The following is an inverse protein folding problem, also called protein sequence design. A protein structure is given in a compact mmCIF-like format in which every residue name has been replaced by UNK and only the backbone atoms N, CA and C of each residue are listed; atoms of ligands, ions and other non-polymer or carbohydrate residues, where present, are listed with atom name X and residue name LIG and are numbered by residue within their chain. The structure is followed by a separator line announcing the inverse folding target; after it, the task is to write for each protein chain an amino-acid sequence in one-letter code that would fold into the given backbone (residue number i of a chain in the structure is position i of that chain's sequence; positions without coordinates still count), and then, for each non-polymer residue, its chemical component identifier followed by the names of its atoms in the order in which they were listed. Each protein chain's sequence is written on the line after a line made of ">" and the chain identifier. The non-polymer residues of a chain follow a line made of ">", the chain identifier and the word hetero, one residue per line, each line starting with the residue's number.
data_IF_217823762704
#
_entry.id   IF_217823762704
#
_cell.length_a   1.000
_cell.length_b   1.000
_cell.length_c   1.000
_cell.angle_alpha   90.00
_cell.angle_beta   90.00
_cell.angle_gamma   90.00
#
_symmetry.space_group_name_H-M   'P 1'
#
loop_
_entity.id
_entity.type
_entity.pdbx_description
1 polymer ?
#
# COMPACT_ATOMS: atom_id res chain seq x y z
N UNK A 1 -12.50 5.11 -22.23
CA UNK A 1 -10.96 4.94 -21.11
C UNK A 1 -9.96 5.15 -21.08
N UNK A 2 -8.83 6.03 -21.10
CA UNK A 2 -7.49 6.28 -21.08
C UNK A 2 -7.39 4.78 -20.02
N UNK A 3 -6.05 4.08 -20.63
CA UNK A 3 -5.71 2.58 -20.17
C UNK A 3 -3.82 3.11 -19.95
N UNK A 4 -3.04 3.43 -19.10
CA UNK A 4 -2.05 2.84 -18.78
C UNK A 4 -1.54 1.45 -18.79
N UNK A 5 -0.66 1.12 -19.39
CA UNK A 5 0.63 0.23 -19.66
C UNK A 5 1.53 0.17 -18.84
N UNK A 6 1.83 -0.98 -17.99
CA UNK A 6 3.56 -1.25 -17.06
C UNK A 6 4.27 -2.29 -17.33
N UNK A 7 5.18 -2.08 -17.13
CA UNK A 7 6.34 -3.73 -17.45
C UNK A 7 6.30 -4.12 -16.10
N UNK A 8 6.05 -4.97 -16.10
CA UNK A 8 6.36 -6.08 -14.84
C UNK A 8 7.88 -5.93 -14.56
N UNK A 9 8.74 -5.97 -13.86
CA UNK A 9 9.63 -6.51 -13.06
C UNK A 9 9.74 -7.55 -12.21
N UNK A 10 9.91 -9.06 -12.28
CA UNK A 10 9.64 -9.68 -11.57
C UNK A 10 11.02 -9.99 -10.60
N UNK A 11 10.90 -10.00 -9.38
CA UNK A 11 11.45 -10.59 -8.71
C UNK A 11 11.16 -11.81 -7.98
N UNK A 12 12.68 -12.48 -7.56
CA UNK A 12 12.31 -13.88 -7.07
C UNK A 12 11.02 -14.03 -5.55
N UNK A 13 11.20 -13.01 -5.33
CA UNK A 13 10.09 -12.26 -3.82
C UNK A 13 8.96 -11.59 -4.71
N UNK A 14 7.81 -12.30 -4.74
CA UNK A 14 6.22 -11.90 -4.82
C UNK A 14 7.11 -10.23 -4.09
N UNK A 15 6.79 -10.15 -3.28
CA UNK A 15 7.20 -9.10 -2.19
C UNK A 15 7.67 -7.91 -2.68
N UNK A 16 9.02 -8.29 -3.63
CA UNK A 16 9.77 -7.02 -4.23
C UNK A 16 9.57 -6.81 -5.81
N UNK A 17 8.14 -7.50 -6.36
CA UNK A 17 7.84 -7.54 -7.44
C UNK A 17 7.41 -6.17 -7.80
N UNK A 18 7.60 -5.32 -9.17
CA UNK A 18 7.15 -4.13 -9.48
C UNK A 18 6.63 -3.70 -10.60
N UNK A 19 6.30 -2.63 -10.91
CA UNK A 19 5.99 -2.38 -12.68
C UNK A 19 6.68 -0.92 -12.81
N UNK A 20 7.30 -0.72 -14.01
CA UNK A 20 7.95 0.33 -14.79
C UNK A 20 6.51 0.95 -16.10
N UNK A 21 6.64 2.05 -15.68
CA UNK A 21 5.91 2.98 -16.82
C UNK A 21 6.86 3.69 -17.39
N UNK A 22 7.21 3.79 -18.68
CA UNK A 22 8.02 4.49 -19.52
C UNK A 22 7.80 5.49 -20.40
N UNK A 23 6.08 5.09 -20.41
CA UNK A 23 5.89 6.22 -21.43
C UNK A 23 5.07 7.85 -20.62
N UNK A 24 5.64 8.54 -20.98
CA UNK A 24 5.41 9.90 -20.35
C UNK A 24 3.79 10.62 -20.22
N UNK A 25 3.00 10.14 -21.14
CA UNK A 25 1.34 10.34 -21.51
C UNK A 25 1.05 9.36 -20.02
N UNK A 26 1.15 7.86 -20.01
CA UNK A 26 0.62 7.30 -19.00
C UNK A 26 1.00 7.49 -17.86
N UNK A 27 2.04 8.36 -17.65
CA UNK A 27 2.36 8.70 -15.99
C UNK A 27 1.93 10.31 -15.84
N UNK A 28 1.33 10.55 -16.55
CA UNK A 28 0.87 11.79 -16.57
C UNK A 28 -0.59 11.55 -15.88
N UNK A 29 -1.11 10.41 -17.07
CA UNK A 29 -2.54 9.76 -16.77
C UNK A 29 -2.75 9.25 -15.57
N UNK A 30 -2.10 8.41 -15.03
CA UNK A 30 -1.44 8.35 -14.11
C UNK A 30 -1.66 9.06 -12.70
N UNK A 31 -1.14 9.88 -12.64
CA UNK A 31 -1.06 10.78 -11.76
C UNK A 31 -2.14 11.79 -11.58
N UNK A 32 -2.54 12.41 -12.81
CA UNK A 32 -3.67 13.57 -12.60
C UNK A 32 -5.05 13.37 -12.76
N UNK A 33 -5.46 11.60 -13.08
CA UNK A 33 -6.96 11.12 -13.00
C UNK A 33 -6.68 9.86 -12.46
N UNK A 34 -5.86 9.18 -11.95
CA UNK A 34 -6.04 8.35 -11.08
C UNK A 34 -5.34 8.51 -9.84
N UNK A 35 -4.80 9.50 -9.56
CA UNK A 35 -4.27 9.54 -7.87
C UNK A 35 -3.21 8.88 -8.07
N UNK A 36 -2.52 7.90 -9.11
CA UNK A 36 -1.10 6.82 -8.53
C UNK A 36 0.28 7.95 -8.66
N UNK A 37 1.15 8.01 -8.03
CA UNK A 37 2.06 8.89 -8.13
C UNK A 37 3.83 7.86 -8.22
N UNK A 38 3.56 6.62 -7.89
CA UNK A 38 4.77 6.10 -8.04
C UNK A 38 5.92 6.39 -7.30
N UNK A 39 7.06 6.01 -7.93
CA UNK A 39 8.62 6.67 -7.57
C UNK A 39 9.26 6.32 -8.38
N UNK A 40 10.28 7.82 -8.66
CA UNK A 40 11.02 7.61 -9.44
C UNK A 40 11.75 6.46 -9.81
N UNK A 41 12.23 6.05 -10.60
CA UNK A 41 13.25 5.04 -11.35
C UNK A 41 14.61 5.71 -11.92
N UNK A 42 15.69 5.55 -11.72
CA UNK A 42 16.74 6.03 -12.45
C UNK A 42 17.35 7.56 -11.52
N UNK A 43 18.87 7.67 -11.95
CA UNK A 43 19.10 8.72 -10.74
C UNK A 43 18.45 10.29 -12.43
N UNK A 44 18.51 10.49 -11.76
CA UNK A 44 18.40 12.21 -12.50
C UNK A 44 19.30 12.93 -13.31
N UNK A 45 20.45 11.88 -13.64
CA UNK A 45 21.58 12.01 -14.14
C UNK A 45 21.57 13.47 -14.81
N UNK A 46 21.88 14.99 -14.84
CA UNK A 46 21.16 15.65 -15.32
C UNK A 46 21.93 16.26 -17.17
N UNK A 47 22.73 14.85 -17.67
CA UNK A 47 23.42 15.30 -19.19
C UNK A 47 23.22 13.75 -19.99
N UNK A 48 21.76 12.76 -19.63
CA UNK A 48 21.31 12.06 -20.65
C UNK A 48 19.74 12.02 -20.66
N UNK A 49 19.40 12.22 -21.86
CA UNK A 49 17.66 12.72 -22.31
C UNK A 49 16.96 11.16 -22.35
N UNK A 50 16.85 10.70 -21.42
CA UNK A 50 16.12 8.98 -20.91
C UNK A 50 14.88 9.48 -20.18
N UNK A 51 13.84 9.91 -20.98
CA UNK A 51 12.30 10.28 -20.01
C UNK A 51 12.68 9.36 -18.92
N UNK A 52 12.13 10.32 -17.79
CA UNK A 52 11.91 9.94 -16.18
C UNK A 52 10.80 8.92 -16.12
N UNK A 53 11.05 7.43 -15.91
CA UNK A 53 10.69 6.51 -15.76
C UNK A 53 9.58 5.97 -14.32
N UNK A 54 8.71 5.76 -14.07
CA UNK A 54 8.01 5.89 -13.29
C UNK A 54 7.60 4.08 -12.66
N UNK A 55 8.11 3.81 -11.38
CA UNK A 55 7.78 2.66 -11.11
C UNK A 55 6.66 2.41 -9.87
N UNK A 56 5.95 1.59 -10.16
CA UNK A 56 4.78 1.34 -9.35
C UNK A 56 5.12 0.27 -8.19
N UNK A 57 4.54 0.45 -7.62
CA UNK A 57 4.35 -0.55 -6.45
C UNK A 57 3.44 -1.41 -6.65
N UNK A 58 3.73 -2.71 -5.79
CA UNK A 58 2.55 -3.72 -5.52
C UNK A 58 1.13 -3.19 -5.59
N UNK A 59 1.05 -2.25 -4.49
CA UNK A 59 -0.25 -1.64 -4.25
C UNK A 59 -1.02 -0.65 -4.83
N UNK A 60 0.23 -0.35 -5.67
CA UNK A 60 -0.44 0.97 -6.94
C UNK A 60 -0.46 0.15 -8.50
N UNK A 61 0.13 -1.02 -8.56
CA UNK A 61 -0.62 -2.02 -9.22
C UNK A 61 -1.69 -2.48 -9.19
N UNK A 62 -2.04 -3.18 -8.52
CA UNK A 62 -2.87 -3.93 -7.52
C UNK A 62 -4.17 -3.15 -7.97
N UNK A 63 -4.03 -1.92 -7.59
CA UNK A 63 -5.04 -0.73 -7.46
C UNK A 63 -5.24 -0.26 -8.82
N UNK A 64 -4.57 -0.16 -9.90
CA UNK A 64 -4.98 -0.13 -11.66
C UNK A 64 -5.52 -0.82 -12.11
N UNK A 65 -4.73 -2.50 -11.83
CA UNK A 65 -5.80 -3.36 -12.26
C UNK A 65 -7.29 -3.90 -12.05
N UNK A 66 -7.06 -3.55 -10.67
CA UNK A 66 -9.40 -3.91 -9.97
C UNK A 66 -9.83 -2.65 -10.42
N UNK A 67 -9.23 -1.75 -10.73
CA UNK A 67 -9.87 -0.67 -11.40
C UNK A 67 -9.94 -0.19 -12.86
N UNK A 68 -9.28 -1.27 -13.25
CA UNK A 68 -9.11 -1.33 -14.62
C UNK A 68 -8.59 -0.09 -15.53
N UNK A 69 -7.49 0.60 -14.58
CA UNK A 69 -7.08 1.39 -15.93
C UNK A 69 -5.18 1.53 -16.04
N UNK A 70 -4.91 0.10 -15.66
CA UNK A 70 -3.38 -0.45 -15.50
C UNK A 70 -3.99 -1.42 -16.34
N UNK A 71 -2.54 -1.92 -17.78
CA UNK A 71 -2.49 -2.87 -17.70
C UNK A 71 -1.56 -3.39 -17.40
N UNK A 72 -0.49 -4.55 -16.41
CA UNK A 72 0.63 -5.15 -17.00
C UNK A 72 0.60 -6.27 -17.99
N UNK A 73 2.36 -5.76 -18.18
CA UNK A 73 2.82 -6.35 -19.85
C UNK A 73 4.39 -7.57 -19.21
N UNK A 74 4.73 -8.50 -19.64
CA UNK A 74 5.68 -8.53 -19.77
C UNK A 74 6.93 -8.08 -20.41
N UNK A 75 8.16 -8.08 -19.54
CA UNK A 75 9.32 -7.41 -19.94
C UNK A 75 10.15 -8.43 -21.36
N UNK A 76 9.77 -7.87 -22.22
CA UNK A 76 10.77 -8.34 -23.74
C UNK A 76 11.63 -7.87 -23.86
N UNK A 77 13.40 -9.01 -23.81
CA UNK A 77 13.97 -8.37 -23.80
C UNK A 77 14.71 -9.28 -24.81
N UNK A 78 14.53 -8.11 -26.25
CA UNK A 78 15.73 -8.74 -27.41
C UNK A 78 16.51 -9.44 -26.99
N UNK A 79 16.85 -10.94 -26.92
CA UNK A 79 18.24 -11.74 -27.14
C UNK A 79 17.87 -12.73 -27.19
N UNK A 80 18.35 -13.75 -28.46
CA UNK A 80 18.13 -14.61 -29.13
C UNK A 80 18.21 -15.97 -27.69
N UNK A 81 17.42 -16.66 -28.17
CA UNK A 81 17.30 -18.44 -27.33
C UNK A 81 16.16 -17.93 -25.88
N UNK A 82 15.12 -17.86 -26.33
CA UNK A 82 13.55 -17.90 -25.05
C UNK A 82 12.58 -17.76 -24.81
N UNK A 83 12.11 -18.86 -25.89
CA UNK A 83 10.60 -18.66 -26.20
C UNK A 83 10.08 -19.73 -24.73
N UNK A 84 10.75 -20.42 -23.71
CA UNK A 84 9.95 -21.21 -23.05
C UNK A 84 10.32 -19.75 -21.64
N UNK A 85 11.26 -18.73 -21.63
CA UNK A 85 11.06 -18.05 -20.28
C UNK A 85 10.66 -17.02 -21.10
N UNK A 86 9.68 -16.53 -22.12
CA UNK A 86 9.02 -15.75 -22.37
C UNK A 86 7.58 -16.41 -22.05
N UNK A 87 7.44 -17.76 -22.21
CA UNK A 87 5.82 -18.00 -21.58
C UNK A 87 5.79 -17.96 -20.58
N UNK A 88 7.00 -18.52 -19.49
CA UNK A 88 7.14 -18.23 -18.11
C UNK A 88 6.99 -17.19 -17.39
N UNK A 89 7.60 -15.78 -18.13
CA UNK A 89 7.18 -14.56 -17.72
C UNK A 89 5.75 -13.88 -17.79
N UNK A 90 4.85 -14.60 -18.88
CA UNK A 90 3.72 -14.27 -19.73
C UNK A 90 2.66 -14.59 -18.12
N UNK A 91 2.96 -16.10 -17.74
CA UNK A 91 2.13 -16.51 -16.57
C UNK A 91 2.35 -16.16 -15.40
N UNK A 92 3.05 -15.43 -14.71
CA UNK A 92 3.39 -14.63 -13.73
C UNK A 92 2.94 -13.27 -13.86
N UNK A 93 2.60 -12.67 -14.74
CA UNK A 93 2.35 -11.13 -15.13
C UNK A 93 0.69 -12.07 -14.75
N UNK A 94 0.12 -13.08 -15.48
CA UNK A 94 -1.41 -13.49 -15.17
C UNK A 94 -1.21 -13.99 -13.78
N UNK A 95 -0.48 -14.55 -13.23
CA UNK A 95 -0.58 -14.94 -12.44
C UNK A 95 -0.61 -13.70 -10.67
N UNK A 96 0.05 -13.09 -11.06
CA UNK A 96 -0.27 -11.57 -10.24
C UNK A 96 -1.21 -10.72 -10.70
N UNK A 97 -1.70 -10.35 -11.75
CA UNK A 97 -3.17 -10.18 -12.56
C UNK A 97 -4.47 -11.01 -11.37
N UNK A 98 -4.28 -12.03 -11.67
CA UNK A 98 -5.10 -13.37 -10.91
C UNK A 98 -5.16 -13.00 -9.06
N UNK A 99 -4.13 -13.00 -9.08
CA UNK A 99 -3.95 -12.45 -7.28
C UNK A 99 -3.90 -10.90 -6.91
N UNK A 100 -3.65 -10.19 -8.10
CA UNK A 100 -4.52 -8.57 -7.51
C UNK A 100 -5.65 -8.38 -7.55
N UNK A 101 -6.51 -9.27 -8.55
CA UNK A 101 -7.77 -9.07 -9.19
C UNK A 101 -8.77 -9.97 -8.07
N UNK A 102 -8.17 -10.83 -7.21
CA UNK A 102 -8.73 -10.92 -5.89
C UNK A 102 -10.51 -11.16 -5.47
N UNK A 103 -10.89 -10.75 -6.57
CA UNK A 103 -12.46 -10.64 -6.48
C UNK A 103 -13.20 -11.80 -5.92
N UNK A 104 -12.80 -12.88 -5.05
CA UNK A 104 -13.62 -13.44 -4.98
C UNK A 104 -13.65 -14.45 -2.96
N UNK A 105 -14.30 -14.77 -2.45
CA UNK A 105 -14.19 -15.44 -0.85
C UNK A 105 -13.21 -16.78 -1.29
N UNK A 106 -12.86 -16.43 0.47
CA UNK A 106 -12.69 -18.28 1.08
C UNK A 106 -12.86 -19.47 0.56
N UNK A 107 -12.53 -19.64 -0.96
CA UNK A 107 -12.55 -20.82 -1.49
C UNK A 107 -11.55 -21.43 -1.63
N UNK A 108 -10.26 -21.31 -1.42
CA UNK A 108 -9.40 -22.67 -2.10
C UNK A 108 -8.11 -22.13 -2.59
N UNK A 109 -8.04 -20.23 -3.28
CA UNK A 109 -6.99 -19.56 -3.31
C UNK A 109 -5.66 -19.19 -2.36
N UNK A 110 -4.61 -20.19 -2.26
CA UNK A 110 -3.15 -19.81 -1.93
C UNK A 110 -2.86 -18.42 -2.48
N UNK A 111 -3.08 -17.31 -1.27
CA UNK A 111 -2.10 -16.65 -1.64
C UNK A 111 -0.73 -16.16 -1.92
N UNK A 112 -0.33 -16.29 -2.32
CA UNK A 112 1.24 -16.05 -2.40
C UNK A 112 1.71 -14.61 -1.33
N UNK A 113 0.73 -14.04 -1.48
CA UNK A 113 1.30 -12.98 -0.93
C UNK A 113 1.12 -13.24 0.47
N UNK A 114 1.89 -12.03 1.37
CA UNK A 114 2.12 -12.45 2.82
C UNK A 114 0.91 -11.39 3.57
N UNK A 115 -0.01 -12.17 4.72
CA UNK A 115 -0.84 -11.45 5.10
C UNK A 115 -1.01 -9.78 5.45
N UNK A 116 -0.25 -9.36 5.97
CA UNK A 116 0.36 -8.31 6.31
C UNK A 116 0.36 -7.27 4.62
N UNK A 117 0.70 -7.99 3.80
CA UNK A 117 0.59 -7.04 2.28
C UNK A 117 -0.77 -7.42 1.96
N UNK A 118 -1.15 -8.57 2.16
CA UNK A 118 -2.56 -8.38 1.84
C UNK A 118 -3.47 -7.38 2.44
N UNK A 119 -3.26 -7.34 3.78
CA UNK A 119 -3.61 -5.85 4.65
C UNK A 119 -3.17 -4.72 4.08
N UNK A 120 -2.18 -3.84 3.90
CA UNK A 120 -1.57 -2.71 2.88
C UNK A 120 -2.35 -3.05 1.56
N UNK A 121 -2.99 -3.95 0.80
CA UNK A 121 -3.74 -3.83 -0.28
C UNK A 121 -4.68 -3.31 -0.53
N UNK A 122 -5.48 -3.87 0.52
CA UNK A 122 -7.21 -3.70 1.13
C UNK A 122 -6.89 -2.34 1.92
N UNK A 123 -6.22 -1.81 2.50
CA UNK A 123 -6.08 -0.65 3.02
C UNK A 123 -5.57 0.63 2.23
N UNK A 124 -4.49 0.32 1.58
CA UNK A 124 -4.20 1.46 0.05
C UNK A 124 -5.39 1.51 -0.47
N UNK A 125 -6.29 0.48 -1.47
CA UNK A 125 -7.39 1.06 -1.78
C UNK A 125 -8.16 1.28 -1.30
N UNK A 126 -8.93 1.24 -0.07
CA UNK A 126 -10.15 1.50 0.90
C UNK A 126 -9.69 3.60 0.93
N UNK A 127 -8.24 3.62 1.21
CA UNK A 127 -8.39 5.04 1.69
C UNK A 127 -8.27 5.79 0.02
N UNK A 128 -7.53 5.48 -1.18
CA UNK A 128 -8.14 5.78 -2.16
C UNK A 128 -9.26 6.25 -2.68
N UNK A 129 -9.96 4.69 -2.62
CA UNK A 129 -11.70 5.49 -2.55
C UNK A 129 -11.93 5.87 -1.86
N UNK A 130 -12.26 6.74 -0.50
CA UNK A 130 -12.09 7.55 -0.24
C UNK A 130 -11.85 9.01 -0.43
N UNK A 131 -11.01 9.25 -1.65
CA UNK A 131 -10.53 10.19 -2.23
C UNK A 131 -9.11 10.76 -2.17
N UNK A 132 -8.60 10.02 -1.20
CA UNK A 132 -6.92 10.23 -0.51
C UNK A 132 -5.80 9.88 -2.13
N UNK A 133 -5.11 11.00 -2.01
CA UNK A 133 -3.93 10.54 -2.60
C UNK A 133 -2.88 9.34 -1.45
N UNK A 134 -2.72 8.25 -2.22
CA UNK A 134 -1.73 7.50 -0.83
C UNK A 134 -0.09 7.48 -1.13
N UNK A 135 0.41 7.76 -0.79
CA UNK A 135 2.03 7.52 -1.07
C UNK A 135 2.62 6.60 -0.07
N UNK A 136 3.85 5.88 -0.32
CA UNK A 136 4.77 5.05 0.61
C UNK A 136 5.15 6.05 2.15
N UNK A 137 4.93 5.39 3.32
CA UNK A 137 5.39 6.35 4.84
C UNK A 137 6.60 6.05 4.80
N UNK A 138 7.46 5.17 3.97
CA UNK A 138 8.45 4.37 4.83
C UNK A 138 10.04 5.75 5.55
N UNK A 139 9.81 6.77 4.79
CA UNK A 139 10.73 8.17 5.54
C UNK A 139 10.47 8.70 6.87
N UNK A 140 9.31 7.79 7.01
CA UNK A 140 8.64 8.34 8.50
C UNK A 140 8.41 7.45 9.43
N UNK A 141 8.96 6.04 9.28
CA UNK A 141 8.34 4.67 9.46
C UNK A 141 6.85 4.02 9.14
N UNK A 142 6.26 4.70 8.59
CA UNK A 142 4.95 4.47 8.16
C UNK A 142 4.65 3.28 6.95
N UNK A 143 3.36 2.99 7.40
CA UNK A 143 3.46 2.29 5.89
C UNK A 143 2.62 3.26 4.81
N UNK A 144 2.06 4.29 4.96
CA UNK A 144 1.61 4.95 4.04
C UNK A 144 1.32 6.61 4.60
N UNK A 145 1.26 7.60 3.46
CA UNK A 145 0.93 8.68 3.84
C UNK A 145 -0.38 9.06 3.13
N UNK A 146 -1.32 9.88 3.61
CA UNK A 146 -2.38 10.48 3.17
C UNK A 146 -2.53 12.04 2.78
N UNK A 147 -2.96 12.24 1.92
CA UNK A 147 -2.49 13.69 1.40
C UNK A 147 -4.49 14.00 0.71
N UNK A 148 -4.90 15.17 0.80
CA UNK A 148 -6.07 15.66 0.07
C UNK A 148 -6.25 16.03 -1.16
N UNK A 149 -4.66 16.40 -1.68
CA UNK A 149 -4.59 16.75 -2.95
C UNK A 149 -3.44 16.67 -3.51
N UNK A 150 -2.60 17.20 -4.21
CA UNK A 150 -1.27 16.75 -4.94
C UNK A 150 -0.08 16.55 -4.28
N UNK A 151 0.58 15.70 -3.72
CA UNK A 151 1.59 15.22 -3.16
C UNK A 151 2.88 16.63 -3.23
N UNK A 152 2.98 17.05 -4.59
CA UNK A 152 4.10 17.88 -4.97
C UNK A 152 3.84 19.14 -4.11
N UNK A 153 2.38 19.59 -3.64
CA UNK A 153 2.38 20.86 -3.40
C UNK A 153 1.22 20.83 -1.77
N UNK A 154 1.07 19.68 -1.64
CA UNK A 154 0.00 19.68 -0.53
C UNK A 154 1.30 18.85 0.25
N UNK A 155 1.12 19.27 1.51
CA UNK A 155 1.45 17.99 2.63
C UNK A 155 0.84 17.30 2.95
N UNK A 156 0.89 16.22 3.35
CA UNK A 156 0.50 15.03 3.86
C UNK A 156 -0.26 15.50 5.11
N UNK A 157 -1.43 14.58 5.09
CA UNK A 157 -2.24 15.10 6.38
C UNK A 157 -2.25 13.71 7.67
N UNK A 158 -1.98 12.89 6.91
CA UNK A 158 -1.95 11.87 7.90
C UNK A 158 -0.62 10.66 7.57
N UNK A 159 -0.43 10.15 8.94
CA UNK A 159 0.81 8.65 8.62
C UNK A 159 -0.31 7.56 8.40
N UNK A 160 -0.07 6.85 8.52
CA UNK A 160 -0.64 5.45 8.02
C UNK A 160 -0.09 4.21 8.38
N UNK A 161 -0.39 3.72 9.37
CA UNK A 161 0.27 2.76 10.05
C UNK A 161 -0.18 1.13 9.69
N UNK A 162 -0.28 0.21 9.20
CA UNK A 162 -1.04 -1.30 9.25
C UNK A 162 -0.72 -1.89 9.85
N UNK A 163 -1.29 -2.38 11.02
CA UNK A 163 -1.32 -3.44 11.61
C UNK A 163 -2.46 -4.51 11.64
N UNK A 164 -2.07 -6.03 12.17
CA UNK A 164 -3.21 -7.22 11.68
C UNK A 164 -4.41 -6.85 13.28
N UNK A 165 -5.43 -7.39 12.88
CA UNK A 165 -6.46 -6.77 13.72
C UNK A 165 -6.47 -7.30 14.49
N UNK A 166 -5.57 -8.72 15.82
CA UNK A 166 -5.41 -8.74 16.61
C UNK A 166 -3.79 -8.89 16.66
N UNK A 167 -3.26 -7.85 16.76
CA UNK A 167 -1.83 -7.65 16.48
C UNK A 167 -1.78 -6.59 17.96
N UNK A 168 -1.23 -7.37 18.91
CA UNK A 168 -0.22 -6.27 19.77
C UNK A 168 0.44 -5.40 20.06
N UNK A 169 -0.07 -4.45 20.53
CA UNK A 169 1.14 -2.69 20.37
C UNK A 169 1.75 -2.89 21.32
N UNK A 170 3.22 -2.58 21.17
CA UNK A 170 4.02 -2.44 22.35
C UNK A 170 3.56 -1.07 22.50
N UNK A 171 3.99 -0.76 23.50
CA UNK A 171 3.59 0.59 24.31
C UNK A 171 4.79 1.15 23.40
N UNK A 172 6.10 1.18 23.55
CA UNK A 172 7.32 1.61 22.61
C UNK A 172 6.96 2.40 21.45
N UNK A 173 6.37 1.15 20.77
CA UNK A 173 5.66 1.75 19.05
C UNK A 173 4.90 3.30 19.48
N UNK A 174 4.07 2.84 19.82
CA UNK A 174 2.97 3.64 20.03
C UNK A 174 3.54 5.29 19.95
N UNK A 175 4.51 5.00 21.13
CA UNK A 175 5.13 6.37 21.47
C UNK A 175 5.80 7.03 20.52
N UNK A 176 6.47 5.84 19.74
CA UNK A 176 7.42 6.63 18.76
C UNK A 176 7.06 7.03 17.53
N UNK A 177 5.64 6.55 17.18
CA UNK A 177 4.78 7.27 16.07
C UNK A 177 4.29 8.10 16.32
N UNK A 178 3.70 8.35 17.71
CA UNK A 178 3.34 9.72 18.31
C UNK A 178 4.35 10.59 18.26
N UNK A 179 5.54 10.79 18.63
CA UNK A 179 6.70 11.62 18.31
C UNK A 179 6.78 12.02 17.30
N UNK A 180 7.01 10.51 15.92
CA UNK A 180 7.44 10.90 14.80
C UNK A 180 6.34 11.81 14.20
N UNK A 181 4.56 11.21 14.30
CA UNK A 181 3.54 12.30 13.73
C UNK A 181 3.72 13.37 13.98
N UNK A 182 4.04 13.72 15.70
CA UNK A 182 4.04 15.30 15.95
C UNK A 182 4.90 16.10 15.43
N UNK A 183 6.39 15.30 15.48
CA UNK A 183 7.59 16.02 14.89
C UNK A 183 7.25 16.89 13.17
N UNK A 184 6.43 15.98 12.55
CA UNK A 184 6.29 16.34 10.77
C UNK A 184 5.09 16.67 10.98
N UNK A 185 4.21 17.21 11.81
CA UNK A 185 2.74 17.57 12.18
C UNK A 185 2.09 17.03 11.40
N UNK A 186 2.26 15.78 11.58
CA UNK A 186 0.93 14.63 10.60
C UNK A 186 -0.28 14.37 11.66
N UNK A 187 -1.40 13.63 11.26
CA UNK A 187 -2.19 12.74 11.84
C UNK A 187 -1.46 11.31 11.84
N UNK A 188 -1.62 10.81 13.07
CA UNK A 188 -1.29 9.33 13.01
C UNK A 188 -2.66 8.34 13.38
N UNK A 189 -2.39 7.55 12.18
CA UNK A 189 -3.76 6.45 12.04
C UNK A 189 -3.21 5.27 12.12
N UNK A 190 -3.83 4.50 12.70
CA UNK A 190 -3.78 2.66 12.68
C UNK A 190 -4.82 2.32 12.07
N UNK A 191 -4.42 1.27 10.96
CA UNK A 191 -5.51 0.57 10.23
C UNK A 191 -4.82 -0.79 10.29
N UNK A 192 -6.43 -1.22 10.16
CA UNK A 192 -6.65 -2.93 10.27
C UNK A 192 -7.72 -3.22 9.38
N UNK A 193 -7.60 -4.73 8.77
CA UNK A 193 -8.54 -5.28 8.15
C UNK A 193 -9.71 -5.78 9.02
N UNK A 194 -10.55 -6.03 8.96
CA UNK A 194 -11.44 -6.90 10.14
C UNK A 194 -12.20 -7.96 9.17
N UNK A 195 -12.25 -9.09 9.07
CA UNK A 195 -12.99 -10.07 8.97
C UNK A 195 -14.25 -10.31 9.28
N UNK A 196 -15.37 -9.72 8.63
CA UNK A 196 -16.86 -9.98 9.17
C UNK A 196 -17.61 -11.12 9.25
N UNK A 197 -16.56 -12.23 10.27
CA UNK A 197 -16.72 -13.70 10.16
C UNK A 197 -16.69 -14.21 11.65
N UNK A 198 -16.63 -13.68 12.75
CA UNK A 198 -15.99 -14.21 14.07
C UNK A 198 -16.89 -13.64 15.06
N UNK A 199 -17.65 -12.54 15.12
CA UNK A 199 -18.62 -12.69 16.72
C UNK A 199 -20.23 -12.83 16.66
N UNK A 200 -20.27 -14.08 16.26
CA UNK A 200 -21.77 -14.33 16.66
C UNK A 200 -21.56 -15.36 17.75
N UNK A 201 -22.27 -14.47 19.02
CA UNK A 201 -22.53 -14.99 20.54
C UNK A 201 -24.05 -13.99 20.54
N UNK A 202 -25.56 -14.80 19.20
CA UNK A 202 -26.23 -14.02 19.72
C UNK A 202 -27.65 -14.96 19.07
N UNK A 203 -28.16 -16.38 19.59
CA UNK A 203 -28.96 -16.83 19.37
C UNK A 203 -29.79 -16.09 18.19
N UNK A 204 -30.25 -15.67 17.26
CA UNK A 204 -31.71 -15.95 16.64
C UNK A 204 -30.93 -16.04 15.39
N UNK A 205 -31.36 -17.08 14.55
CA UNK A 205 -31.41 -17.22 13.22
C UNK A 205 -32.07 -16.71 12.28
N UNK A 206 -31.88 -15.60 11.55
CA UNK A 206 -32.22 -15.30 10.18
C UNK A 206 -31.16 -14.78 8.91
N UNK A 207 -30.86 -16.11 8.61
CA UNK A 207 -30.21 -16.23 7.01
C UNK A 207 -30.62 -14.92 5.81
N UNK A 208 -29.92 -14.30 6.03
CA UNK A 208 -29.79 -13.46 4.57
C UNK A 208 -28.06 -13.53 4.46
N UNK A 209 -28.06 -13.94 2.94
CA UNK A 209 -26.78 -14.49 2.59
C UNK A 209 -26.09 -13.16 1.99
N UNK A 210 -25.95 -12.26 2.31
CA UNK A 210 -25.10 -11.18 1.85
C UNK A 210 -23.95 -11.13 2.78
N UNK A 211 -23.14 -11.65 2.06
CA UNK A 211 -21.63 -12.10 2.50
C UNK A 211 -20.95 -10.96 2.80
N UNK A 212 -20.87 -9.99 4.21
CA UNK A 212 -20.50 -9.34 4.53
C UNK A 212 -18.73 -8.66 4.19
N UNK A 213 -18.76 -8.02 3.09
CA UNK A 213 -17.23 -7.76 3.01
C UNK A 213 -16.42 -7.58 3.92
N UNK A 214 -15.00 -7.91 4.35
CA UNK A 214 -14.08 -7.36 5.08
C UNK A 214 -14.26 -5.54 5.07
N UNK A 215 -14.22 -5.51 6.07
CA UNK A 215 -14.28 -3.37 6.61
C UNK A 215 -12.72 -3.19 7.04
N UNK A 216 -12.55 -2.50 6.35
CA UNK A 216 -11.19 -1.18 7.16
C UNK A 216 -11.65 -0.60 7.87
N UNK A 217 -10.75 -0.68 9.24
CA UNK A 217 -11.27 -0.15 10.67
C UNK A 217 -9.89 1.08 10.88
N UNK A 218 -9.92 2.14 11.52
CA UNK A 218 -9.19 3.25 11.45
C UNK A 218 -9.14 3.58 13.04
N UNK A 219 -8.20 3.57 13.63
CA UNK A 219 -7.77 4.39 15.31
C UNK A 219 -6.41 5.31 14.84
N UNK A 220 -7.76 6.80 15.35
CA UNK A 220 -6.57 8.25 15.02
C UNK A 220 -6.07 8.45 16.33
N UNK A 221 -4.90 8.66 16.83
CA UNK A 221 -4.27 9.22 17.57
C UNK A 221 -4.38 10.48 17.81
N UNK A 222 -4.99 11.72 18.10
CA UNK A 222 -4.80 12.93 17.70
C UNK A 222 -4.67 13.39 19.69
N UNK A 223 -3.29 14.35 19.59
CA UNK A 223 -3.41 15.02 21.05
C UNK A 223 -2.73 14.38 21.63
N UNK A 224 -1.84 13.28 21.57
CA UNK A 224 -1.11 12.17 22.07
C UNK A 224 0.18 13.16 23.18
N UNK A 225 -0.21 13.53 24.34
CA UNK A 225 0.91 14.20 25.52
C UNK A 225 2.01 13.35 25.89
N UNK A 226 2.83 13.27 25.56
CA UNK A 226 4.09 12.39 25.93
C UNK A 226 4.58 13.11 27.27
N UNK A 227 4.36 13.27 28.83
CA UNK A 227 4.82 13.45 29.83
C UNK A 227 5.62 12.30 30.52
N UNK A 228 7.35 12.72 30.34
CA UNK A 228 7.83 11.84 31.26
C UNK A 228 8.14 12.62 32.22
N UNK A 229 7.77 11.76 33.39
CA UNK A 229 8.00 11.55 34.79
C UNK A 229 9.70 11.95 34.99
N UNK A 230 10.39 13.06 35.18
CA UNK A 230 11.31 12.79 36.26
C UNK A 230 11.47 12.52 37.30
N UNK A 231 11.60 10.95 37.77
CA UNK A 231 11.27 10.81 39.03
C UNK A 231 12.95 11.76 39.51
N UNK A 232 12.25 12.74 40.25
CA UNK A 232 13.74 13.40 41.08
C UNK A 232 14.53 12.89 42.10
N UNK A 233 15.78 11.81 41.58
CA UNK A 233 16.54 11.27 42.99
C UNK A 233 16.95 12.69 44.09
N UNK A 234 15.96 12.55 45.05
CA UNK A 234 16.66 13.10 46.19
C UNK A 234 17.15 11.84 47.15
N UNK A 235 18.23 11.75 46.81
CA UNK A 235 19.26 11.16 47.84
C UNK A 235 19.38 12.21 49.02
N UNK A 236 18.13 11.25 49.93
CA UNK A 236 18.48 11.79 51.53
C UNK A 236 19.54 11.13 52.18
N UNK A 237 20.68 11.77 51.90
CA UNK A 237 22.37 11.59 52.92
C UNK A 237 21.67 12.19 54.46
N UNK A 238 21.52 11.42 55.19
CA UNK A 238 21.53 11.59 56.51
C UNK A 238 22.89 11.52 56.91
#
# INVERSE_FOLDING_TARGET
>A
MNMAVATVIAASDADATYALVTEPEHVVFLQQECRVYGSPDGVASTATAVPPRLRLALEEMALGVVKGFLRLEALVVDANDDEAMEEGRRTLVEEITEELRGNTLHNGVMWTLSPRRRAKLRVFRDLWERGYVVTFGSKFGADFLIYKDNPKHAHAVALVVVKDYEEEFARVDIVSFCRVAKMVKKQLLFACVRANGGDKKSDTQEEDENVAADSVVYISFTHALLVSRQEGSTEELA
#
